data_IF_653976587551
#
_entry.id   IF_653976587551
#
_cell.length_a   1.000
_cell.length_b   1.000
_cell.length_c   1.000
_cell.angle_alpha   90.00
_cell.angle_beta   90.00
_cell.angle_gamma   90.00
#
_symmetry.space_group_name_H-M   'P 1'
#
loop_
_entity.id
_entity.type
_entity.pdbx_description
1 polymer ?
#
# COMPACT_ATOMS: atom_id res chain seq x y z
N UNK A 1 14.97 -71.29 -35.96
CA UNK A 1 14.42 -70.64 -37.36
C UNK A 1 13.58 -69.46 -36.87
N UNK A 2 13.35 -68.13 -36.07
CA UNK A 2 14.21 -66.94 -36.10
C UNK A 2 13.91 -66.61 -34.84
N UNK A 3 15.36 -66.20 -33.89
CA UNK A 3 15.05 -65.63 -33.04
C UNK A 3 15.47 -63.41 -33.21
N UNK A 4 14.82 -62.82 -32.60
CA UNK A 4 14.91 -61.32 -32.25
C UNK A 4 15.62 -60.37 -30.84
N UNK A 5 16.18 -60.18 -31.35
CA UNK A 5 17.32 -59.43 -30.08
C UNK A 5 17.00 -58.09 -30.36
N UNK A 6 17.44 -57.03 -29.82
CA UNK A 6 17.24 -55.79 -29.82
C UNK A 6 18.31 -54.85 -30.38
N UNK A 7 18.44 -53.99 -30.80
CA UNK A 7 19.38 -52.64 -30.82
C UNK A 7 19.94 -51.86 -29.51
N UNK A 8 20.83 -52.22 -28.85
CA UNK A 8 21.52 -51.24 -28.76
C UNK A 8 22.97 -50.37 -29.09
N UNK A 9 23.58 -49.44 -28.18
CA UNK A 9 24.52 -48.87 -29.07
C UNK A 9 24.30 -47.47 -30.07
N UNK A 10 24.99 -46.15 -30.01
CA UNK A 10 25.75 -45.99 -28.90
C UNK A 10 25.68 -44.50 -28.95
N UNK A 11 26.03 -43.93 -27.55
CA UNK A 11 26.57 -42.93 -26.75
C UNK A 11 27.57 -42.25 -27.87
N UNK A 12 27.16 -40.76 -27.98
CA UNK A 12 28.12 -39.56 -28.53
C UNK A 12 28.18 -38.32 -27.68
N UNK A 13 28.41 -37.92 -26.53
CA UNK A 13 29.21 -36.85 -26.31
C UNK A 13 28.89 -35.33 -26.51
N UNK A 14 28.50 -34.58 -26.01
CA UNK A 14 28.66 -32.99 -25.42
C UNK A 14 29.01 -31.98 -26.49
N UNK A 15 28.66 -30.63 -26.00
CA UNK A 15 28.15 -29.43 -26.10
C UNK A 15 27.22 -29.03 -27.58
N UNK A 16 26.78 -27.74 -27.48
CA UNK A 16 26.95 -26.55 -26.83
C UNK A 16 25.34 -25.65 -26.92
N UNK A 17 25.20 -24.82 -25.82
CA UNK A 17 24.66 -23.82 -25.46
C UNK A 17 24.55 -22.97 -26.67
N UNK A 18 22.94 -23.08 -27.49
CA UNK A 18 22.90 -22.11 -28.16
C UNK A 18 21.52 -21.61 -27.56
N UNK A 19 21.54 -20.36 -27.19
CA UNK A 19 20.21 -19.05 -27.00
C UNK A 19 19.67 -19.29 -27.53
N UNK A 20 18.36 -20.12 -27.40
CA UNK A 20 17.06 -19.75 -28.11
C UNK A 20 16.69 -18.71 -27.42
N UNK A 21 17.06 -16.98 -28.19
CA UNK A 21 15.91 -16.01 -27.41
C UNK A 21 14.78 -16.20 -27.48
N UNK A 22 13.76 -16.04 -26.45
CA UNK A 22 12.50 -16.34 -26.46
C UNK A 22 12.33 -14.76 -26.67
N UNK A 23 11.50 -14.55 -27.81
CA UNK A 23 11.25 -13.44 -27.90
C UNK A 23 10.90 -12.38 -26.28
N UNK A 24 11.08 -11.10 -26.12
CA UNK A 24 11.18 -10.56 -24.54
C UNK A 24 9.05 -10.79 -24.59
N UNK A 25 8.64 -10.49 -23.40
CA UNK A 25 7.70 -10.68 -22.98
C UNK A 25 6.83 -9.30 -23.62
N UNK A 26 6.24 -9.85 -24.59
CA UNK A 26 4.83 -8.13 -24.63
C UNK A 26 4.95 -7.66 -23.47
N UNK A 27 5.42 -6.20 -22.95
CA UNK A 27 4.28 -5.30 -22.36
C UNK A 27 2.93 -5.23 -23.27
N UNK A 28 2.25 -5.75 -22.43
CA UNK A 28 0.65 -5.29 -22.60
C UNK A 28 0.59 -4.07 -21.87
N UNK A 29 0.59 -3.24 -23.04
CA UNK A 29 -0.21 -1.99 -22.44
C UNK A 29 -0.80 -1.85 -21.71
N UNK A 30 -0.94 -1.13 -20.29
CA UNK A 30 -1.79 -0.78 -19.52
C UNK A 30 -3.05 0.38 -19.87
N UNK A 31 -3.72 -0.39 -21.02
CA UNK A 31 -4.93 0.82 -21.42
C UNK A 31 -5.97 -0.27 -20.95
N UNK A 32 -7.10 0.70 -20.09
CA UNK A 32 -7.63 1.88 -20.47
C UNK A 32 -8.12 1.69 -18.84
N UNK A 33 -7.92 3.56 -17.96
CA UNK A 33 -8.83 3.94 -17.49
C UNK A 33 -10.21 3.84 -17.58
N UNK A 34 -11.30 3.19 -17.15
CA UNK A 34 -12.85 3.05 -17.49
C UNK A 34 -13.69 4.15 -16.93
N UNK A 35 -14.06 4.88 -17.79
CA UNK A 35 -13.80 6.43 -17.59
C UNK A 35 -15.26 6.82 -16.61
N UNK A 36 -16.19 6.00 -16.32
CA UNK A 36 -17.00 5.77 -14.89
C UNK A 36 -16.84 4.99 -13.89
N UNK A 37 -15.49 4.26 -13.85
CA UNK A 37 -15.49 3.22 -12.72
C UNK A 37 -14.71 4.00 -11.42
N UNK A 38 -15.54 4.04 -10.18
CA UNK A 38 -14.87 4.71 -8.89
C UNK A 38 -13.83 3.95 -8.45
N UNK A 39 -13.95 2.70 -8.29
CA UNK A 39 -12.88 1.98 -7.90
C UNK A 39 -12.29 1.19 -9.09
N UNK A 40 -10.87 0.44 -8.97
CA UNK A 40 -10.32 -0.40 -9.86
C UNK A 40 -9.26 -1.14 -8.57
N UNK A 41 -9.65 -2.20 -9.11
CA UNK A 41 -9.16 -3.52 -8.79
C UNK A 41 -7.93 -4.28 -9.73
N UNK A 42 -6.42 -4.78 -8.67
CA UNK A 42 -5.49 -5.00 -9.72
C UNK A 42 -5.82 -6.90 -8.90
N UNK A 43 -5.71 -7.34 -9.72
CA UNK A 43 -5.86 -9.36 -9.15
C UNK A 43 -4.86 -9.84 -9.80
N UNK A 44 -4.04 -10.59 -9.09
CA UNK A 44 -3.42 -11.63 -9.45
C UNK A 44 -4.12 -12.99 -9.22
N UNK A 45 -4.80 -13.43 -10.47
CA UNK A 45 -5.46 -14.69 -10.23
C UNK A 45 -4.84 -16.09 -10.12
N UNK A 46 -4.80 -17.32 -9.73
CA UNK A 46 -4.31 -18.27 -9.50
C UNK A 46 -5.45 -19.19 -9.31
N UNK A 47 -5.31 -20.34 -10.31
CA UNK A 47 -6.15 -21.23 -10.33
C UNK A 47 -5.58 -22.88 -9.43
N UNK A 48 -6.80 -23.16 -9.18
CA UNK A 48 -6.32 -24.50 -8.20
C UNK A 48 -7.25 -25.86 -8.46
N UNK A 49 -6.76 -26.63 -9.14
CA UNK A 49 -7.31 -28.07 -9.36
C UNK A 49 -8.33 -28.80 -8.29
N UNK A 50 -7.78 -28.45 -6.84
CA UNK A 50 -8.56 -28.98 -5.64
C UNK A 50 -8.41 -27.41 -4.95
N UNK A 51 -9.34 -28.40 -3.98
CA UNK A 51 -9.31 -27.28 -2.49
C UNK A 51 -8.17 -26.87 -1.76
N UNK A 52 -7.70 -28.35 -1.72
CA UNK A 52 -6.33 -28.28 -0.83
C UNK A 52 -5.10 -28.00 -1.31
N UNK A 53 -4.87 -27.66 -2.64
CA UNK A 53 -3.81 -27.07 -3.49
C UNK A 53 -2.85 -25.90 -2.83
N UNK A 54 -1.63 -26.32 -2.76
CA UNK A 54 -0.92 -25.12 -2.07
C UNK A 54 -0.87 -24.22 -3.52
N UNK A 55 -0.71 -22.86 -2.78
CA UNK A 55 -0.68 -21.38 -3.95
C UNK A 55 0.88 -21.94 -4.76
N UNK A 56 1.36 -22.46 -4.66
CA UNK A 56 2.89 -22.16 -4.91
C UNK A 56 2.57 -23.39 -6.21
N UNK A 57 1.93 -24.27 -6.21
CA UNK A 57 1.39 -25.06 -7.04
C UNK A 57 0.45 -25.09 -7.71
N UNK A 58 -0.61 -23.71 -7.13
CA UNK A 58 -1.40 -23.01 -8.31
C UNK A 58 -1.08 -22.47 -9.82
N UNK A 59 -1.75 -23.14 -10.76
CA UNK A 59 -1.71 -22.06 -12.04
C UNK A 59 -1.46 -20.69 -11.58
N UNK A 60 -0.65 -20.05 -12.17
CA UNK A 60 -0.71 -18.09 -12.32
C UNK A 60 -1.11 -17.68 -13.48
N UNK A 61 -2.74 -16.83 -13.86
CA UNK A 61 -2.98 -16.38 -14.54
C UNK A 61 -2.86 -15.06 -14.70
N UNK A 62 -2.45 -14.23 -16.07
CA UNK A 62 -1.96 -13.04 -16.31
C UNK A 62 -3.11 -12.16 -15.26
N UNK A 63 -2.10 -11.17 -14.71
CA UNK A 63 -3.00 -9.85 -14.17
C UNK A 63 -3.88 -9.31 -15.05
N UNK A 64 -5.44 -9.19 -13.89
CA UNK A 64 -6.28 -9.28 -14.22
C UNK A 64 -6.72 -7.83 -13.51
N UNK A 65 -7.48 -6.62 -14.42
CA UNK A 65 -7.37 -5.09 -14.14
C UNK A 65 -8.85 -4.90 -14.43
N UNK A 66 -9.09 -4.89 -13.25
CA UNK A 66 -11.08 -4.35 -13.57
C UNK A 66 -11.69 -3.18 -12.31
N UNK A 67 -12.45 -2.37 -13.35
CA UNK A 67 -12.81 -1.28 -12.08
C UNK A 67 -14.71 -1.66 -12.22
N UNK A 68 -15.19 -0.92 -11.15
CA UNK A 68 -16.56 -1.07 -10.89
C UNK A 68 -17.24 0.33 -10.26
N UNK A 69 -18.36 1.11 -10.16
CA UNK A 69 -18.86 1.64 -9.06
C UNK A 69 -19.70 1.37 -8.03
N UNK A 70 -19.99 -0.05 -7.89
CA UNK A 70 -20.18 -0.94 -7.20
C UNK A 70 -19.74 -2.11 -6.99
N UNK A 71 -19.85 -2.96 -5.17
CA UNK A 71 -19.61 -4.62 -5.35
C UNK A 71 -19.84 -5.52 -6.47
N UNK A 72 -21.80 -5.53 -6.38
CA UNK A 72 -22.03 -6.29 -7.50
C UNK A 72 -20.94 -6.03 -8.95
N UNK A 73 -21.04 -4.97 -9.34
CA UNK A 73 -20.51 -4.82 -10.68
C UNK A 73 -18.83 -5.98 -10.77
N UNK A 74 -18.46 -5.10 -9.53
CA UNK A 74 -16.99 -6.20 -9.87
C UNK A 74 -17.01 -7.28 -9.78
N UNK A 75 -17.78 -7.95 -8.98
CA UNK A 75 -17.82 -8.50 -8.92
C UNK A 75 -18.64 -9.91 -10.06
N UNK A 76 -19.40 -9.42 -11.04
CA UNK A 76 -19.90 -9.79 -12.20
C UNK A 76 -18.68 -9.77 -13.16
N UNK A 77 -17.95 -9.05 -12.86
CA UNK A 77 -16.47 -8.75 -14.34
C UNK A 77 -15.34 -9.76 -13.45
N UNK A 78 -15.55 -10.26 -12.68
CA UNK A 78 -14.48 -11.24 -11.87
C UNK A 78 -15.14 -12.19 -12.52
N UNK A 79 -16.28 -12.92 -11.96
CA UNK A 79 -17.08 -13.75 -12.25
C UNK A 79 -17.11 -14.24 -13.80
N UNK A 80 -17.25 -13.38 -14.66
CA UNK A 80 -17.62 -13.45 -16.09
C UNK A 80 -15.91 -13.76 -16.45
N UNK A 81 -15.30 -12.96 -16.29
CA UNK A 81 -13.45 -13.19 -16.52
C UNK A 81 -13.43 -14.52 -16.37
N UNK A 82 -13.64 -15.18 -15.52
CA UNK A 82 -12.70 -16.45 -14.72
C UNK A 82 -13.81 -17.67 -14.57
N UNK A 83 -14.68 -17.71 -15.08
CA UNK A 83 -15.71 -18.58 -15.16
C UNK A 83 -15.35 -19.46 -16.20
N UNK A 84 -15.26 -19.17 -17.23
CA UNK A 84 -14.65 -20.38 -18.24
C UNK A 84 -13.42 -21.58 -18.00
N UNK A 85 -12.26 -20.57 -17.36
CA UNK A 85 -11.20 -21.18 -16.59
C UNK A 85 -11.73 -22.53 -15.49
N UNK A 86 -12.53 -22.04 -14.29
CA UNK A 86 -13.50 -23.40 -14.02
C UNK A 86 -13.86 -24.41 -14.29
N UNK A 87 -13.80 -25.78 -14.23
CA UNK A 87 -14.02 -27.29 -14.73
C UNK A 87 -15.47 -27.21 -13.82
N UNK A 88 -16.21 -26.37 -13.32
CA UNK A 88 -17.28 -26.62 -12.94
C UNK A 88 -17.61 -26.71 -11.27
N UNK A 89 -18.29 -26.82 -10.43
CA UNK A 89 -18.62 -26.71 -9.27
C UNK A 89 -19.17 -28.57 -8.80
N UNK A 90 -18.27 -28.93 -7.89
CA UNK A 90 -18.75 -29.80 -7.30
C UNK A 90 -19.48 -30.25 -6.01
N UNK A 91 -20.77 -30.53 -6.46
CA UNK A 91 -21.84 -30.73 -5.17
C UNK A 91 -22.74 -32.03 -4.80
N UNK A 92 -22.56 -32.36 -3.62
CA UNK A 92 -23.45 -33.33 -2.82
C UNK A 92 -24.92 -33.44 -3.18
N UNK A 93 -25.31 -34.04 -3.47
CA UNK A 93 -26.99 -34.17 -4.39
C UNK A 93 -27.48 -35.06 -2.17
N UNK A 94 -29.22 -34.48 -2.58
CA UNK A 94 -29.68 -35.12 -1.66
C UNK A 94 -29.16 -36.62 -1.40
N UNK A 95 -29.24 -37.60 -2.42
CA UNK A 95 -28.82 -38.66 -2.16
C UNK A 95 -27.48 -38.89 -1.53
N UNK A 96 -26.67 -37.82 -1.31
CA UNK A 96 -25.62 -38.36 -1.04
C UNK A 96 -24.26 -38.56 -2.49
N UNK A 97 -24.72 -38.69 -3.30
CA UNK A 97 -23.47 -38.49 -4.61
C UNK A 97 -23.30 -37.32 -4.84
N UNK A 98 -22.35 -37.43 -5.41
CA UNK A 98 -21.85 -36.13 -6.08
C UNK A 98 -22.35 -35.80 -7.49
N UNK A 99 -22.42 -34.67 -7.79
CA UNK A 99 -22.74 -34.04 -8.66
C UNK A 99 -21.66 -33.19 -9.05
N UNK A 100 -22.00 -32.89 -10.72
CA UNK A 100 -20.75 -31.20 -11.02
C UNK A 100 -21.62 -30.50 -11.70
N UNK A 101 -21.98 -29.37 -10.78
CA UNK A 101 -22.72 -28.17 -11.85
C UNK A 101 -22.15 -27.48 -13.03
N UNK A 102 -22.25 -27.71 -14.08
CA UNK A 102 -21.17 -26.54 -14.70
C UNK A 102 -22.02 -25.28 -15.54
N UNK A 103 -23.36 -25.66 -15.87
CA UNK A 103 -24.11 -24.78 -17.08
C UNK A 103 -25.06 -23.56 -16.14
N UNK A 104 -25.07 -23.98 -14.74
CA UNK A 104 -25.90 -23.71 -13.92
C UNK A 104 -25.31 -22.56 -12.86
N UNK A 105 -24.06 -22.50 -13.12
CA UNK A 105 -22.98 -21.61 -12.32
C UNK A 105 -23.56 -20.06 -12.51
N UNK A 106 -23.82 -19.44 -11.68
CA UNK A 106 -24.47 -17.91 -10.91
C UNK A 106 -23.50 -17.63 -10.12
N UNK A 107 -24.00 -16.09 -10.22
CA UNK A 107 -23.34 -15.21 -9.08
C UNK A 107 -23.79 -15.59 -7.99
N UNK A 108 -24.61 -16.54 -7.59
CA UNK A 108 -24.65 -16.83 -5.99
C UNK A 108 -23.61 -18.04 -5.48
N UNK A 109 -22.83 -18.33 -6.87
CA UNK A 109 -22.05 -19.53 -6.17
C UNK A 109 -20.45 -18.87 -6.13
N UNK A 110 -20.10 -17.28 -6.73
CA UNK A 110 -19.07 -16.74 -6.25
C UNK A 110 -18.27 -17.03 -5.14
N UNK A 111 -18.50 -16.76 -4.22
CA UNK A 111 -18.27 -17.37 -2.81
C UNK A 111 -17.74 -18.72 -2.62
N UNK A 112 -18.79 -19.82 -3.48
CA UNK A 112 -17.75 -21.22 -3.23
C UNK A 112 -16.57 -21.24 -4.29
N UNK A 113 -16.70 -21.02 -5.43
CA UNK A 113 -16.02 -21.30 -6.58
C UNK A 113 -14.58 -20.01 -6.63
N UNK A 114 -14.90 -18.45 -5.45
CA UNK A 114 -13.67 -17.52 -5.66
C UNK A 114 -13.53 -17.54 -4.73
N UNK A 115 -12.17 -17.22 -3.86
CA UNK A 115 -11.76 -16.85 -2.80
C UNK A 115 -10.82 -15.61 -3.08
N UNK A 116 -11.71 -14.43 -2.70
CA UNK A 116 -10.58 -12.93 -2.77
C UNK A 116 -10.24 -13.05 -1.95
N UNK A 117 -8.78 -12.79 -1.52
CA UNK A 117 -7.87 -12.51 -0.60
C UNK A 117 -7.41 -11.08 -1.22
N UNK A 118 -7.33 -10.46 0.17
CA UNK A 118 -6.31 -9.11 0.13
C UNK A 118 -5.19 -9.38 0.04
N UNK A 119 -4.18 -9.11 -0.96
CA UNK A 119 -3.08 -9.43 -1.20
C UNK A 119 -2.61 -8.79 0.09
N UNK A 120 -1.67 -9.04 1.20
CA UNK A 120 -0.76 -8.67 2.26
C UNK A 120 0.71 -8.86 1.43
N UNK A 121 0.63 -9.44 0.22
CA UNK A 121 1.29 -9.55 -1.02
C UNK A 121 0.59 -7.97 -1.83
N UNK A 122 1.20 -7.40 -1.57
CA UNK A 122 2.23 -5.93 -2.00
C UNK A 122 3.11 -7.32 -2.60
N UNK A 123 2.35 -7.22 -3.93
CA UNK A 123 4.06 -7.29 -4.75
C UNK A 123 4.57 -5.81 -4.67
N UNK A 124 5.59 -6.38 -3.72
CA UNK A 124 6.70 -5.92 -3.77
C UNK A 124 7.22 -5.22 -4.72
N UNK A 125 6.81 -4.18 -5.72
CA UNK A 125 6.78 -3.93 -6.91
C UNK A 125 8.15 -4.08 -7.00
N UNK A 126 9.34 -4.73 -7.67
CA UNK A 126 10.74 -4.58 -7.58
C UNK A 126 11.23 -3.45 -7.82
N UNK A 127 10.66 -2.34 -7.55
CA UNK A 127 11.09 -1.13 -7.25
C UNK A 127 11.99 -1.34 -6.12
N UNK A 128 12.78 -2.24 -6.58
CA UNK A 128 14.31 -2.53 -5.44
C UNK A 128 15.18 -1.16 -5.74
N UNK A 129 14.62 -0.15 -5.85
CA UNK A 129 15.22 1.27 -6.42
C UNK A 129 14.66 2.27 -6.24
N UNK A 130 13.52 2.74 -5.59
CA UNK A 130 12.78 4.07 -5.53
C UNK A 130 13.22 3.96 -3.52
N UNK A 131 14.25 4.05 -3.13
CA UNK A 131 14.28 5.28 -2.27
C UNK A 131 13.82 6.54 -2.65
N UNK A 132 13.01 7.22 -2.16
CA UNK A 132 12.74 8.83 -2.68
C UNK A 132 14.25 9.25 -3.54
N UNK A 133 13.63 9.92 -4.42
CA UNK A 133 15.34 10.81 -5.01
C UNK A 133 15.63 12.30 -3.67
N UNK A 134 16.70 12.15 -3.76
CA UNK A 134 16.87 13.59 -2.67
C UNK A 134 16.04 14.82 -3.12
N UNK A 135 15.99 15.01 -4.22
CA UNK A 135 15.02 15.85 -5.26
C UNK A 135 13.62 15.93 -4.94
N UNK A 136 13.14 14.79 -4.57
CA UNK A 136 11.81 14.51 -4.36
C UNK A 136 11.46 14.62 -2.61
N UNK A 137 12.71 14.22 -2.25
CA UNK A 137 12.63 14.49 -1.03
C UNK A 137 12.90 16.00 -0.59
N UNK A 138 13.64 17.07 -1.70
CA UNK A 138 13.90 18.31 -1.12
C UNK A 138 12.03 19.51 -1.64
N UNK A 139 11.62 18.69 -2.47
CA UNK A 139 10.18 18.79 -3.19
C UNK A 139 9.31 18.70 -1.81
N UNK A 140 9.42 18.06 -1.39
CA UNK A 140 8.39 17.57 -0.26
C UNK A 140 8.62 18.62 1.05
N UNK A 141 9.84 18.67 1.13
CA UNK A 141 10.59 19.67 2.59
C UNK A 141 9.88 20.70 1.97
N UNK A 142 10.19 21.73 0.76
CA UNK A 142 9.41 23.03 0.36
C UNK A 142 7.60 22.36 0.46
N UNK A 143 6.92 21.89 0.54
CA UNK A 143 5.49 21.87 0.68
C UNK A 143 4.98 21.77 1.92
N UNK A 144 6.23 21.27 2.59
CA UNK A 144 6.11 21.21 4.22
C UNK A 144 6.15 22.78 5.11
N UNK A 145 7.32 23.23 4.11
CA UNK A 145 7.42 24.61 4.51
C UNK A 145 6.29 25.66 4.22
N UNK A 146 5.94 25.49 2.59
CA UNK A 146 4.98 26.32 2.08
C UNK A 146 3.27 26.33 2.93
N UNK A 147 3.58 24.83 3.87
CA UNK A 147 2.08 24.41 4.56
C UNK A 147 2.33 25.50 5.82
N UNK A 148 3.20 24.46 6.72
CA UNK A 148 3.68 24.94 8.15
C UNK A 148 4.76 25.47 8.50
N UNK A 149 5.29 26.55 7.83
CA UNK A 149 6.43 27.47 8.30
C UNK A 149 5.49 28.63 9.15
N UNK A 150 4.21 28.71 9.21
CA UNK A 150 3.92 29.69 9.82
C UNK A 150 3.55 28.87 11.64
N UNK A 151 3.65 28.09 11.69
CA UNK A 151 3.32 26.59 12.85
C UNK A 151 4.21 26.21 13.54
N UNK A 152 5.68 25.78 12.60
CA UNK A 152 6.28 25.33 13.43
C UNK A 152 7.69 25.61 12.25
N UNK A 153 9.15 26.17 13.64
CA UNK A 153 10.23 26.50 13.25
C UNK A 153 10.61 24.87 13.02
N UNK A 154 11.26 24.52 11.92
CA UNK A 154 11.84 23.21 11.61
C UNK A 154 13.38 23.51 11.23
N UNK A 155 14.39 22.84 12.03
CA UNK A 155 15.84 22.62 11.20
C UNK A 155 15.52 22.03 10.35
N UNK A 156 16.60 21.93 9.34
CA UNK A 156 16.91 21.35 7.86
C UNK A 156 16.74 19.78 8.18
N UNK A 157 17.73 19.17 8.85
CA UNK A 157 17.26 17.72 9.46
C UNK A 157 16.20 17.52 9.97
N UNK A 158 15.19 18.06 10.83
CA UNK A 158 14.12 17.50 11.16
C UNK A 158 13.33 17.78 10.09
N UNK A 159 13.06 18.72 8.97
CA UNK A 159 12.38 18.91 7.72
C UNK A 159 12.30 17.81 7.33
N UNK A 160 14.03 16.98 6.64
CA UNK A 160 13.96 16.04 5.79
C UNK A 160 13.74 14.78 6.48
N UNK A 161 13.89 14.56 7.79
CA UNK A 161 13.26 13.42 8.66
C UNK A 161 11.59 13.54 8.14
N UNK A 162 10.87 14.42 8.52
CA UNK A 162 9.13 14.37 8.07
C UNK A 162 8.80 14.31 6.58
N UNK A 163 9.87 14.99 5.72
CA UNK A 163 9.84 14.67 3.85
C UNK A 163 9.49 13.01 4.02
N UNK A 164 11.13 12.68 4.39
CA UNK A 164 11.18 11.21 4.22
C UNK A 164 9.98 10.29 4.76
N UNK A 165 9.33 10.82 5.85
CA UNK A 165 8.24 9.51 6.10
C UNK A 165 6.92 9.90 5.42
N UNK A 166 6.82 11.01 4.61
CA UNK A 166 5.80 11.70 3.85
C UNK A 166 5.94 11.02 2.40
N UNK A 167 7.06 10.75 1.82
CA UNK A 167 7.04 10.31 0.96
C UNK A 167 7.41 8.52 0.43
N UNK A 168 6.83 7.89 1.79
CA UNK A 168 7.02 6.75 1.94
C UNK A 168 5.56 5.94 1.11
N UNK A 169 5.98 5.17 0.49
CA UNK A 169 4.57 4.79 -0.40
C UNK A 169 3.35 3.76 0.92
N UNK A 170 2.48 4.23 0.25
CA UNK A 170 1.72 4.38 -1.24
C UNK A 170 2.14 6.10 -1.82
N UNK A 171 2.53 6.35 -3.30
CA UNK A 171 2.55 7.56 -3.87
C UNK A 171 1.23 7.99 -3.46
N UNK A 172 0.05 7.65 -3.86
CA UNK A 172 -0.83 8.70 -4.07
C UNK A 172 -1.66 9.22 -2.50
N UNK A 173 -1.08 9.03 -1.10
CA UNK A 173 -0.92 9.66 -0.11
C UNK A 173 -0.30 10.49 0.47
N UNK A 174 1.17 11.04 -0.34
CA UNK A 174 2.17 11.93 -0.13
C UNK A 174 1.33 13.19 -0.02
N UNK A 175 0.36 14.07 -0.94
CA UNK A 175 -0.04 15.09 -0.96
C UNK A 175 -1.02 15.04 0.33
N UNK A 176 -2.08 14.03 0.67
CA UNK A 176 -2.60 14.35 1.74
C UNK A 176 -1.92 14.10 3.22
N UNK A 177 -0.69 13.64 3.18
CA UNK A 177 0.10 13.69 4.47
C UNK A 177 0.79 15.26 4.85
N UNK A 178 1.04 15.41 3.47
CA UNK A 178 1.65 17.07 3.77
C UNK A 178 0.51 18.26 4.56
N UNK A 179 -0.64 17.65 4.23
CA UNK A 179 -1.86 17.95 5.28
C UNK A 179 -2.31 17.83 6.59
N UNK A 180 -1.68 16.54 6.70
CA UNK A 180 -1.94 15.79 7.62
C UNK A 180 -0.77 16.72 9.34
N UNK A 181 -1.37 17.05 10.31
CA UNK A 181 -0.53 16.55 11.47
C UNK A 181 1.17 16.19 11.59
N UNK A 182 2.12 17.25 11.62
CA UNK A 182 3.14 16.20 11.91
C UNK A 182 3.22 14.58 12.95
N UNK A 183 4.08 13.96 12.58
CA UNK A 183 3.98 12.25 13.22
C UNK A 183 4.34 13.09 14.67
N UNK A 184 4.47 12.51 15.52
CA UNK A 184 4.78 12.28 17.31
C UNK A 184 6.09 12.08 17.23
N UNK A 185 7.05 11.60 17.00
CA UNK A 185 8.23 11.54 16.52
C UNK A 185 8.95 12.53 15.95
N UNK A 186 8.08 13.37 15.09
CA UNK A 186 8.62 14.82 14.07
C UNK A 186 8.48 15.74 14.72
N UNK A 187 7.25 15.90 15.49
CA UNK A 187 6.40 16.96 16.56
C UNK A 187 7.24 17.25 18.07
N UNK A 188 7.60 16.24 18.59
CA UNK A 188 8.77 16.48 19.89
C UNK A 188 9.89 16.76 19.07
N UNK A 189 10.01 17.28 17.73
CA UNK A 189 11.74 17.87 17.57
C UNK A 189 11.33 19.35 16.99
N UNK A 190 10.01 19.58 16.53
CA UNK A 190 9.70 20.82 15.85
C UNK A 190 9.75 21.53 17.30
N UNK A 191 10.13 23.13 16.87
CA UNK A 191 9.66 24.60 17.53
C UNK A 191 8.72 25.26 17.36
N UNK A 192 7.38 25.54 18.01
CA UNK A 192 6.65 26.40 17.69
C UNK A 192 6.99 27.36 17.69
N UNK A 193 6.31 27.95 16.24
CA UNK A 193 6.86 29.43 15.70
C UNK A 193 6.48 30.45 16.62
N UNK A 194 6.44 31.30 17.28
CA UNK A 194 6.22 31.91 18.56
C UNK A 194 6.03 33.06 17.59
N UNK A 195 5.10 33.77 17.05
CA UNK A 195 4.57 34.88 17.06
C UNK A 195 4.88 36.10 17.48
N UNK A 196 5.95 37.01 16.97
CA UNK A 196 6.58 37.90 17.79
C UNK A 196 5.65 38.80 18.45
N UNK A 197 3.87 38.76 18.11
CA UNK A 197 3.09 38.99 19.17
C UNK A 197 2.58 38.44 20.40
N UNK A 198 2.65 37.30 20.27
CA UNK A 198 3.28 35.86 21.77
C UNK A 198 4.34 36.04 22.48
N UNK A 199 5.33 36.57 22.08
CA UNK A 199 6.81 36.78 22.49
C UNK A 199 6.56 38.15 23.09
N UNK A 200 5.91 39.17 22.61
CA UNK A 200 5.47 40.43 23.67
C UNK A 200 3.96 40.02 24.61
N UNK A 201 3.28 39.30 24.50
CA UNK A 201 2.30 38.78 25.12
C UNK A 201 3.07 38.05 26.78
N UNK A 202 3.71 37.30 26.43
CA UNK A 202 4.73 36.64 27.24
C UNK A 202 5.53 37.42 27.88
N UNK A 203 5.96 38.37 27.54
CA UNK A 203 6.84 39.21 27.95
C UNK A 203 5.89 40.42 29.30
N UNK A 204 4.77 40.70 28.44
CA UNK A 204 3.96 41.23 29.36
C UNK A 204 3.19 40.63 30.73
N UNK A 205 2.93 39.34 30.32
CA UNK A 205 2.31 38.27 31.52
C UNK A 205 3.71 38.16 32.52
N UNK A 206 4.80 38.16 32.61
CA UNK A 206 5.74 38.17 33.04
C UNK A 206 6.07 39.45 33.96
N UNK A 207 5.96 40.46 33.19
CA UNK A 207 6.00 41.74 34.10
C UNK A 207 4.66 42.11 34.97
N UNK A 208 3.63 41.79 34.75
CA UNK A 208 2.42 41.83 35.12
C UNK A 208 2.49 40.85 36.84
N UNK A 209 3.56 39.29 36.43
CA UNK A 209 3.75 38.47 37.73
C UNK A 209 4.34 38.84 38.55
N UNK A 210 5.56 39.74 38.18
CA UNK A 210 6.61 40.65 38.79
C UNK A 210 6.76 41.19 39.17
N UNK A 211 5.36 42.02 39.03
CA UNK A 211 4.68 43.44 39.66
C UNK A 211 3.81 43.22 40.98
N UNK A 212 3.38 42.02 40.58
CA UNK A 212 2.39 41.26 41.71
C UNK A 212 2.93 40.73 42.82
N UNK A 213 4.12 39.75 42.20
CA UNK A 213 5.32 39.63 43.60
C UNK A 213 5.97 40.93 44.03
N UNK A 214 5.89 41.91 43.67
CA UNK A 214 5.98 42.54 44.09
C UNK A 214 5.67 43.41 45.83
N UNK A 215 4.39 43.33 44.80
CA UNK A 215 3.33 44.24 45.78
C UNK A 215 3.21 42.61 46.77
N UNK A 216 2.56 41.85 46.57
CA UNK A 216 2.62 41.00 47.68
C UNK A 216 3.26 40.32 48.57
N UNK A 217 5.02 40.88 48.10
CA UNK A 217 6.04 40.87 49.23
C UNK A 217 5.94 42.28 50.19
N UNK A 218 5.39 43.48 49.23
CA UNK A 218 5.62 44.30 50.46
C UNK A 218 3.92 44.88 51.35
N UNK A 219 3.06 44.14 50.94
CA UNK A 219 2.14 43.97 51.91
C UNK A 219 2.38 42.70 52.82
N UNK A 220 3.45 41.15 52.37
CA UNK A 220 3.98 40.79 53.65
C UNK A 220 4.94 41.68 54.53
N UNK A 221 5.42 42.05 54.28
CA UNK A 221 6.60 43.46 54.44
C UNK A 221 6.15 44.64 55.38
N UNK A 222 5.16 44.48 55.63
CA UNK A 222 4.52 45.87 56.35
C UNK A 222 3.44 44.92 57.53
N UNK A 223 2.83 43.60 56.99
CA UNK A 223 2.03 42.59 58.05
C UNK A 223 3.55 42.06 59.12
N UNK A 224 4.48 41.86 58.92
CA UNK A 224 5.22 41.30 59.96
C UNK A 224 6.37 42.44 60.76
N UNK A 225 5.71 43.82 60.58
CA UNK A 225 6.48 44.83 61.01
C UNK A 225 5.75 45.14 62.43
N UNK A 226 4.38 44.91 62.44
CA UNK A 226 3.69 45.15 63.43
C UNK A 226 3.56 44.51 64.88
N UNK A 227 4.58 43.73 65.56
CA UNK A 227 4.55 42.93 66.44
C UNK A 227 5.55 43.39 67.59
#
# INVERSE_FOLDING_TARGET
MQATTPPTLTDCLFRNTRSSQSPPPQSQEITSAHPNSLYENVLDPLIKDTVGQRNTSAIKLALYVCGGSTWSEIQTKIFTKFKTECLGLAERNDDGAWAVLDDDINESHFGRILALRYGSHTKKNKDRSCAPTEATIQEYMAKLHTKWDDTWEAAYPIGRIWATFDVKPPLLAWESRVQQMPPPHVLARLKPRISGHQVRMESFHRHIRSGLDVVDASLAGRFSRSC
#
